data_IF_629057197695
#
_entry.id   IF_629057197695
#
_cell.length_a   1.000
_cell.length_b   1.000
_cell.length_c   1.000
_cell.angle_alpha   90.00
_cell.angle_beta   90.00
_cell.angle_gamma   90.00
#
_symmetry.space_group_name_H-M   'P 1'
#
loop_
_entity.id
_entity.type
_entity.pdbx_description
1 polymer ?
#
# COMPACT_ATOMS: atom_id res chain seq x y z
N UNK A 1 -3.54 -6.81 -19.99
CA UNK A 1 -2.21 -6.65 -20.42
C UNK A 1 -1.96 -7.03 -18.45
N UNK A 2 -1.17 -8.02 -18.72
CA UNK A 2 -0.68 -9.04 -17.37
C UNK A 2 0.14 -7.69 -16.40
N UNK A 3 -0.42 -7.31 -15.54
CA UNK A 3 1.14 -5.94 -14.87
C UNK A 3 1.91 -6.42 -14.30
N UNK A 4 3.38 -6.15 -14.60
CA UNK A 4 4.30 -6.82 -14.49
C UNK A 4 4.95 -6.66 -13.03
N UNK A 5 5.25 -8.20 -12.60
CA UNK A 5 5.67 -8.37 -10.70
C UNK A 5 6.73 -7.22 -10.38
N UNK A 6 7.74 -7.04 -11.70
CA UNK A 6 8.17 -5.68 -11.31
C UNK A 6 7.94 -4.23 -10.93
N UNK A 7 6.66 -3.96 -11.82
CA UNK A 7 6.26 -2.70 -11.32
C UNK A 7 5.86 -2.56 -10.26
N UNK A 8 4.81 -4.11 -9.68
CA UNK A 8 4.15 -3.97 -8.61
C UNK A 8 5.63 -4.06 -6.87
N UNK A 9 5.78 -4.52 -7.87
CA UNK A 9 7.32 -4.42 -6.32
C UNK A 9 7.94 -3.30 -6.19
N UNK A 10 7.80 -2.66 -6.89
CA UNK A 10 8.16 -1.11 -7.31
C UNK A 10 7.33 -0.15 -6.58
N UNK A 11 5.95 -0.21 -6.74
CA UNK A 11 5.07 0.09 -6.22
C UNK A 11 4.92 -0.12 -4.77
N UNK A 12 5.02 -1.50 -4.09
CA UNK A 12 4.76 -1.71 -2.78
C UNK A 12 6.22 -1.63 -2.54
N UNK A 13 7.37 -1.17 -2.65
CA UNK A 13 8.59 -0.61 -2.13
C UNK A 13 8.46 1.13 -2.36
N UNK A 14 7.51 1.62 -2.76
CA UNK A 14 7.48 3.03 -2.33
C UNK A 14 6.40 3.13 -1.64
N UNK A 15 5.30 2.56 -1.21
CA UNK A 15 4.79 2.73 -0.32
C UNK A 15 5.25 2.68 0.97
N UNK A 16 5.88 1.59 1.25
CA UNK A 16 6.59 0.92 2.43
C UNK A 16 8.11 1.68 3.00
N UNK A 17 8.62 2.53 1.85
CA UNK A 17 9.58 3.34 2.04
C UNK A 17 8.98 4.52 2.91
N UNK A 18 7.26 5.08 3.48
CA UNK A 18 7.13 6.01 4.13
C UNK A 18 7.00 5.84 5.68
N UNK A 19 6.76 4.53 5.43
CA UNK A 19 6.73 3.99 7.02
C UNK A 19 8.37 3.72 7.61
N UNK A 20 8.31 3.48 9.17
CA UNK A 20 9.61 3.55 9.64
C UNK A 20 10.53 2.44 9.26
N UNK A 21 11.69 1.95 9.08
CA UNK A 21 12.21 1.07 8.94
C UNK A 21 12.09 -0.14 10.05
N UNK A 22 12.51 0.03 11.44
CA UNK A 22 12.27 -0.34 12.38
C UNK A 22 10.58 -1.56 12.18
N UNK A 23 9.78 -0.98 11.58
CA UNK A 23 8.47 -1.48 11.18
C UNK A 23 8.29 -2.08 9.70
N UNK A 24 8.68 -1.63 9.22
CA UNK A 24 8.67 -1.87 7.49
C UNK A 24 9.74 -3.21 6.96
N UNK A 25 10.81 -3.04 7.19
CA UNK A 25 12.41 -3.55 7.23
C UNK A 25 11.65 -5.32 7.07
N UNK A 26 10.84 -5.98 7.45
CA UNK A 26 10.12 -7.34 7.29
C UNK A 26 9.37 -7.42 6.07
N UNK A 27 8.95 -6.67 6.30
CA UNK A 27 7.88 -6.16 4.53
C UNK A 27 8.10 -6.09 3.54
N UNK A 28 7.30 -6.95 2.45
CA UNK A 28 8.05 -7.19 0.84
C UNK A 28 7.40 -7.58 -0.33
N UNK A 29 6.96 -7.06 -1.43
CA UNK A 29 6.09 -7.78 -2.70
C UNK A 29 6.97 -9.08 -2.47
N UNK A 30 6.38 -10.43 -2.61
CA UNK A 30 6.40 -11.49 -2.37
C UNK A 30 5.75 -12.55 -3.63
N UNK A 31 4.96 -12.17 -4.52
CA UNK A 31 4.32 -12.66 -5.51
C UNK A 31 3.08 -12.36 -5.92
N UNK A 32 2.83 -12.16 -6.83
CA UNK A 32 1.51 -12.50 -7.80
C UNK A 32 0.81 -13.68 -7.50
N UNK A 33 -0.97 -13.83 -7.53
CA UNK A 33 -0.60 -14.74 -6.80
C UNK A 33 -2.50 -15.41 -8.23
N UNK A 34 -2.89 -16.38 -8.41
CA UNK A 34 -4.56 -16.52 -8.91
C UNK A 34 -5.11 -16.63 -7.97
N UNK A 35 -6.36 -16.11 -7.51
CA UNK A 35 -7.05 -16.43 -6.33
C UNK A 35 -7.77 -17.91 -7.20
N UNK A 36 -8.23 -17.74 -8.24
CA UNK A 36 -8.32 -19.20 -9.07
C UNK A 36 -8.37 -18.43 -10.14
N UNK A 37 -8.85 -19.13 -11.58
CA UNK A 37 -9.12 -19.24 -12.96
C UNK A 37 -9.39 -17.62 -12.68
N UNK A 38 -8.67 -16.58 -13.69
CA UNK A 38 -8.70 -15.31 -13.78
C UNK A 38 -10.42 -14.73 -13.17
N UNK A 39 -10.96 -13.91 -12.96
CA UNK A 39 -12.07 -13.31 -13.10
C UNK A 39 -12.08 -12.85 -14.71
N UNK A 40 -13.52 -13.01 -15.05
CA UNK A 40 -13.47 -11.94 -16.31
C UNK A 40 -12.51 -10.81 -16.61
N UNK A 41 -12.42 -10.30 -15.50
CA UNK A 41 -11.92 -8.66 -15.56
C UNK A 41 -10.14 -8.67 -15.58
N UNK A 42 -9.84 -10.16 -15.59
CA UNK A 42 -8.15 -10.30 -15.24
C UNK A 42 -7.15 -9.38 -14.31
N UNK A 43 -7.99 -9.39 -13.12
CA UNK A 43 -7.39 -8.66 -11.78
C UNK A 43 -6.37 -10.06 -11.41
N UNK A 44 -5.22 -9.26 -11.05
CA UNK A 44 -4.40 -10.31 -9.48
C UNK A 44 -4.46 -9.72 -8.33
N UNK A 45 -4.05 -11.04 -7.80
CA UNK A 45 -3.78 -10.56 -6.06
C UNK A 45 -2.34 -10.05 -6.19
N UNK A 46 -1.85 -8.82 -5.35
CA UNK A 46 -0.61 -9.35 -4.94
C UNK A 46 -0.07 -9.67 -3.56
N UNK A 47 0.33 -10.17 -3.07
CA UNK A 47 1.15 -10.34 -2.10
C UNK A 47 2.36 -9.85 -1.48
N UNK A 48 2.29 -9.13 -0.01
CA UNK A 48 3.12 -8.75 0.34
C UNK A 48 3.32 -9.45 1.77
N UNK A 49 4.34 -10.36 2.11
CA UNK A 49 4.74 -10.89 3.02
C UNK A 49 5.81 -10.03 4.26
N UNK A 50 4.96 -10.33 5.75
CA UNK A 50 6.01 -9.76 6.71
C UNK A 50 7.30 -11.04 6.97
N UNK A 51 8.69 -10.99 7.25
CA UNK A 51 9.07 -11.86 7.05
C UNK A 51 9.08 -12.13 8.93
N UNK A 52 8.51 -12.06 9.30
CA UNK A 52 7.95 -12.41 10.52
C UNK A 52 6.98 -13.49 10.57
N UNK A 53 6.98 -14.86 11.17
CA UNK A 53 6.11 -15.71 11.14
C UNK A 53 4.77 -15.71 11.78
N UNK A 54 4.22 -14.74 11.79
CA UNK A 54 3.11 -14.78 12.85
C UNK A 54 2.05 -13.74 12.40
N UNK A 55 2.60 -12.76 11.22
CA UNK A 55 1.26 -12.53 10.32
C UNK A 55 1.34 -12.51 8.80
N UNK A 56 0.44 -13.56 8.06
CA UNK A 56 0.29 -13.94 6.85
C UNK A 56 0.44 -12.95 5.40
N UNK A 57 0.65 -13.54 4.84
CA UNK A 57 0.62 -12.73 3.19
C UNK A 57 -0.51 -11.83 3.21
N UNK A 58 -0.71 -10.71 3.31
CA UNK A 58 -1.11 -9.51 2.67
C UNK A 58 -1.61 -9.40 1.15
N UNK A 59 -3.09 -10.09 0.90
CA UNK A 59 -3.49 -10.02 -0.52
C UNK A 59 -3.85 -8.83 -0.57
N UNK A 60 -3.90 -7.92 -1.85
CA UNK A 60 -4.10 -6.71 -1.98
C UNK A 60 -5.20 -6.98 -3.87
N UNK A 61 -6.21 -6.63 -3.88
CA UNK A 61 -6.93 -7.00 -5.20
C UNK A 61 -6.16 -5.72 -5.94
N UNK A 62 -5.52 -6.45 -7.17
CA UNK A 62 -4.80 -5.55 -8.58
C UNK A 62 -5.59 -5.64 -10.08
N UNK A 63 -6.33 -4.47 -10.13
CA UNK A 63 -7.12 -4.51 -11.30
C UNK A 63 -5.84 -4.65 -12.68
N UNK A 64 -5.99 -5.81 -13.72
CA UNK A 64 -5.19 -5.47 -14.75
C UNK A 64 -5.89 -4.79 -15.76
N UNK A 65 -6.88 -4.39 -15.40
CA UNK A 65 -7.83 -3.56 -16.87
C UNK A 65 -7.41 -2.12 -16.50
N UNK A 66 -8.08 -1.23 -17.56
CA UNK A 66 -7.72 0.07 -17.56
C UNK A 66 -8.83 1.09 -17.12
N UNK A 67 -10.06 0.16 -16.77
CA UNK A 67 -11.39 0.93 -16.32
C UNK A 67 -11.25 1.64 -15.04
N UNK A 68 -10.31 1.01 -13.93
CA UNK A 68 -9.95 1.93 -12.68
C UNK A 68 -8.14 2.71 -13.25
N UNK A 69 -7.86 3.90 -12.96
CA UNK A 69 -7.08 4.69 -12.67
C UNK A 69 -5.88 4.08 -11.99
N UNK A 70 -4.43 3.63 -12.18
CA UNK A 70 -3.30 3.05 -11.32
C UNK A 70 -3.57 3.25 -10.01
N UNK A 71 -4.23 4.63 -9.91
CA UNK A 71 -3.84 5.46 -9.15
C UNK A 71 -4.60 4.88 -7.96
N UNK A 72 -6.04 4.51 -8.07
CA UNK A 72 -6.68 3.95 -7.00
C UNK A 72 -6.25 2.53 -6.71
N UNK A 73 -5.90 1.86 -7.42
CA UNK A 73 -4.96 0.83 -7.21
C UNK A 73 -3.74 0.52 -5.84
N UNK A 74 -3.33 1.84 -6.46
CA UNK A 74 -1.72 2.26 -5.53
C UNK A 74 -2.64 2.83 -3.87
N UNK A 75 -3.79 3.75 -4.25
CA UNK A 75 -4.60 4.67 -2.96
C UNK A 75 -4.87 2.42 -2.06
N UNK A 76 -5.70 2.15 -2.76
CA UNK A 76 -6.14 0.85 -1.66
C UNK A 76 -4.85 0.00 -1.32
N UNK A 77 -3.82 -0.50 -1.89
CA UNK A 77 -2.52 -0.67 -1.85
C UNK A 77 -1.87 -0.26 -0.30
N UNK A 78 -1.50 1.07 -0.46
CA UNK A 78 -1.33 1.73 0.66
C UNK A 78 -2.12 1.83 1.61
N UNK A 79 -3.77 1.80 1.63
CA UNK A 79 -4.94 1.72 2.27
C UNK A 79 -4.18 0.03 3.90
N UNK A 80 -4.63 -0.73 2.82
CA UNK A 80 -4.60 -2.19 2.99
C UNK A 80 -2.61 -2.24 3.67
N UNK A 81 -2.03 -1.54 3.58
CA UNK A 81 -0.60 -2.31 4.17
C UNK A 81 -0.25 -1.10 5.06
N UNK A 82 -1.23 0.20 5.50
CA UNK A 82 -1.58 1.00 6.80
C UNK A 82 -2.06 0.07 7.66
N UNK A 83 -2.78 -0.23 7.33
CA UNK A 83 -4.21 -0.82 8.19
C UNK A 83 -2.94 -2.26 8.92
N UNK A 84 -2.05 -3.44 8.06
CA UNK A 84 -1.55 -4.34 8.20
C UNK A 84 -0.34 -3.96 9.46
N UNK A 85 0.45 -2.73 9.25
CA UNK A 85 1.50 -2.11 9.87
C UNK A 85 1.02 -2.35 10.83
N UNK A 86 -0.60 -1.68 11.09
CA UNK A 86 -0.46 -0.68 12.14
C UNK A 86 -1.42 -1.95 12.98
N UNK A 87 -1.85 -2.91 13.11
CA UNK A 87 -2.02 -4.25 13.35
C UNK A 87 -1.24 -5.08 13.60
N UNK A 88 0.18 -5.05 13.04
CA UNK A 88 1.43 -5.49 13.73
C UNK A 88 2.41 -5.13 15.04
N UNK A 89 3.20 -6.37 15.53
CA UNK A 89 3.35 -6.29 16.72
C UNK A 89 4.70 -4.93 16.71
N UNK A 90 4.58 -4.74 15.81
CA UNK A 90 6.01 -3.53 16.03
C UNK A 90 5.32 -2.53 15.75
N UNK A 91 4.01 -2.13 14.89
CA UNK A 91 3.49 -1.06 14.63
C UNK A 91 2.06 -0.57 15.59
N UNK A 92 1.86 -1.34 16.28
CA UNK A 92 0.65 -1.05 17.26
C UNK A 92 0.95 0.32 18.51
N UNK A 93 -0.20 1.00 18.24
CA UNK A 93 -0.08 2.29 18.64
C UNK A 93 0.67 3.08 18.50
N UNK A 94 1.09 3.21 17.15
CA UNK A 94 2.23 4.27 16.49
C UNK A 94 1.29 4.96 15.30
N UNK A 95 1.53 5.95 15.03
CA UNK A 95 0.97 6.80 13.67
C UNK A 95 1.28 6.26 12.85
N UNK A 96 0.77 5.52 12.26
CA UNK A 96 1.57 5.27 10.20
C UNK A 96 1.28 4.93 9.49
N UNK A 97 1.95 5.92 8.57
CA UNK A 97 2.80 6.88 8.73
C UNK A 97 2.42 7.91 9.02
N UNK A 98 3.61 8.68 9.73
CA UNK A 98 3.43 9.68 10.57
C UNK A 98 3.44 11.14 10.22
N UNK A 99 2.31 12.16 10.69
CA UNK A 99 2.18 13.26 9.88
C UNK A 99 3.37 14.31 9.77
N UNK A 100 3.78 14.95 9.25
CA UNK A 100 5.20 15.58 9.54
C UNK A 100 4.70 16.93 10.22
N UNK A 101 3.49 17.14 10.44
CA UNK A 101 2.48 18.31 10.52
C UNK A 101 2.06 18.32 11.75
N UNK A 102 2.11 16.82 12.34
CA UNK A 102 0.66 16.33 13.36
C UNK A 102 1.43 15.14 14.01
N UNK A 103 2.42 15.05 14.71
CA UNK A 103 3.29 13.42 14.80
C UNK A 103 2.06 12.64 15.52
N UNK A 104 1.14 12.77 16.23
CA UNK A 104 0.08 12.57 16.87
C UNK A 104 -0.90 11.49 15.92
N UNK A 105 -0.97 11.60 14.72
CA UNK A 105 -2.24 10.88 13.74
C UNK A 105 -1.42 10.13 12.61
N UNK A 106 -2.34 9.24 12.05
CA UNK A 106 -1.36 8.96 11.30
C UNK A 106 -1.73 9.89 9.73
N UNK A 107 -1.06 9.72 8.54
CA UNK A 107 -1.59 10.15 7.45
C UNK A 107 -2.65 9.34 6.63
N UNK A 108 -3.47 9.59 6.03
CA UNK A 108 -4.60 8.68 5.20
C UNK A 108 -3.80 8.89 3.80
N UNK A 109 -4.41 8.13 3.43
CA UNK A 109 -3.89 7.59 2.07
C UNK A 109 -5.36 8.17 1.51
N UNK A 110 -5.36 9.29 0.01
CA UNK A 110 -6.15 10.03 -0.28
C UNK A 110 -5.80 10.09 -2.01
N UNK A 111 -6.88 10.37 -2.95
CA UNK A 111 -6.59 10.72 -4.14
C UNK A 111 -6.72 12.44 -4.05
N UNK A 112 -5.84 12.98 -5.06
CA UNK A 112 -5.35 14.72 -5.38
C UNK A 112 -5.10 14.18 -6.92
N UNK A 113 -5.99 15.36 -7.76
CA UNK A 113 -5.60 15.43 -9.10
C UNK A 113 -5.19 13.79 -9.97
N UNK A 114 -6.03 13.35 -9.23
CA UNK A 114 -5.49 11.70 -10.23
C UNK A 114 -4.34 11.20 -9.42
N UNK A 115 -3.65 11.37 -8.68
CA UNK A 115 -2.68 11.14 -7.80
C UNK A 115 -2.51 10.27 -6.17
N UNK A 116 -1.86 9.23 -6.24
CA UNK A 116 -2.60 8.53 -4.85
C UNK A 116 -0.94 9.05 -3.86
N UNK A 117 -1.85 9.83 -2.81
CA UNK A 117 -1.10 10.92 -2.10
C UNK A 117 -1.27 10.67 -0.20
N UNK A 118 -0.59 10.75 0.52
CA UNK A 118 -0.77 10.58 2.18
C UNK A 118 -0.89 12.11 2.18
N UNK A 119 -2.22 12.48 3.02
CA UNK A 119 -2.82 14.05 3.09
C UNK A 119 -2.55 13.77 4.86
N UNK A 120 -2.37 14.94 5.42
CA UNK A 120 -3.10 15.24 6.50
C UNK A 120 -4.55 15.20 6.77
N UNK A 121 -5.14 14.33 7.90
CA UNK A 121 -6.23 13.99 8.36
C UNK A 121 -7.17 15.62 8.57
N UNK A 122 -5.99 16.49 9.61
CA UNK A 122 -6.84 17.78 10.36
C UNK A 122 -7.19 18.72 9.20
N UNK A 123 -5.65 19.01 8.24
CA UNK A 123 -5.73 20.15 7.22
C UNK A 123 -6.03 19.84 5.90
N UNK A 124 -6.51 18.42 5.63
CA UNK A 124 -6.26 17.22 4.28
C UNK A 124 -5.51 18.13 2.93
N UNK A 125 -4.16 18.71 3.78
CA UNK A 125 -3.43 18.93 2.71
C UNK A 125 -2.37 17.64 2.15
N UNK A 126 -2.11 17.94 1.38
CA UNK A 126 -1.23 16.66 0.66
C UNK A 126 0.42 16.66 1.19
N UNK A 127 0.69 15.57 2.08
CA UNK A 127 2.37 16.01 2.72
C UNK A 127 3.15 15.14 1.31
N UNK A 128 3.07 13.88 0.98
CA UNK A 128 3.85 13.21 -0.17
C UNK A 128 3.56 12.34 -0.98
N UNK A 129 3.11 12.24 -2.12
CA UNK A 129 2.82 11.33 -2.97
C UNK A 129 3.93 10.09 -2.38
N UNK A 130 3.40 9.26 -2.69
CA UNK A 130 3.85 7.57 -2.89
C UNK A 130 4.07 6.64 -3.94
N UNK A 131 3.37 7.19 -5.08
CA UNK A 131 3.57 6.11 -6.73
C UNK A 131 3.22 7.32 -7.27
N UNK A 132 4.17 7.53 -8.72
CA UNK A 132 4.12 8.61 -9.61
C UNK A 132 2.91 7.94 -10.38
N UNK A 133 2.20 8.50 -11.05
CA UNK A 133 1.19 7.64 -12.11
C UNK A 133 2.00 7.37 -13.12
#
# INVERSE_FOLDING_TARGET
MAVDDAVLADLVTAVLRDFSPDIASGWRFSRVVPDREPDADGAVWVCVSSGSDLDGDVRIWFPADEIEPRAHAVLRLADRIQDELVESSAGWGQPLPPCDLHPQHPLQAELVDGAAVWCCPVTHEARRPFAAG
#
